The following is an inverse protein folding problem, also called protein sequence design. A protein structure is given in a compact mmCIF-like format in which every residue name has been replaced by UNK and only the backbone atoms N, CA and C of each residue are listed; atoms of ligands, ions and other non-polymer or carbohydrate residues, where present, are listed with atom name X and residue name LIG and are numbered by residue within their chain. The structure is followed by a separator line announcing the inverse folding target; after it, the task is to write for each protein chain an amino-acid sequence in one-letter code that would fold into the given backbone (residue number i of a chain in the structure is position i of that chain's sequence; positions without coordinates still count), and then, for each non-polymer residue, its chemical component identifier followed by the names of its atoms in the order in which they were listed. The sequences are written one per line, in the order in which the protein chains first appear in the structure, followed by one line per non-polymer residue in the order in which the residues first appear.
data_IF_010786867105
#
_entry.id   IF_010786867105
#
_cell.length_a   1.000
_cell.length_b   1.000
_cell.length_c   1.000
_cell.angle_alpha   90.00
_cell.angle_beta   90.00
_cell.angle_gamma   90.00
#
_symmetry.space_group_name_H-M   'P 1'
#
loop_
_entity.id
_entity.type
_entity.pdbx_description
1 polymer ?
#
# COMPACT_ATOMS: atom_id res chain seq x y z
N UNK A 1 61.24 34.75 57.22
CA UNK A 1 60.89 33.28 57.65
C UNK A 1 59.61 32.29 57.42
N UNK A 2 59.87 31.38 57.22
CA UNK A 2 58.71 30.54 56.09
C UNK A 2 57.57 29.86 56.23
N UNK A 3 56.49 30.24 55.88
CA UNK A 3 55.10 30.01 56.42
C UNK A 3 54.80 29.11 55.29
N UNK A 4 54.08 28.26 55.49
CA UNK A 4 54.04 26.55 54.58
C UNK A 4 52.34 27.47 53.96
N UNK A 5 52.32 27.19 52.36
CA UNK A 5 51.03 26.99 52.42
C UNK A 5 50.37 25.69 52.43
N UNK A 6 49.79 25.73 53.37
CA UNK A 6 48.38 24.57 53.40
C UNK A 6 47.52 24.26 52.14
N UNK A 7 47.64 23.25 51.69
CA UNK A 7 46.75 22.71 50.35
C UNK A 7 45.66 22.57 50.51
N UNK A 8 44.09 23.29 50.06
CA UNK A 8 43.17 22.77 50.71
C UNK A 8 42.12 22.97 48.95
N UNK A 9 42.39 23.26 48.20
CA UNK A 9 41.89 23.18 46.71
C UNK A 9 41.33 22.06 46.45
N UNK A 10 41.01 20.81 46.77
CA UNK A 10 40.88 19.11 46.26
C UNK A 10 39.63 19.40 46.23
N UNK A 11 38.65 19.90 47.54
CA UNK A 11 37.64 19.08 48.07
C UNK A 11 36.32 20.11 47.39
N UNK A 12 36.54 21.62 47.24
CA UNK A 12 35.16 22.33 46.52
C UNK A 12 35.25 22.34 45.40
N UNK A 13 36.11 22.30 44.44
CA UNK A 13 36.02 22.00 42.86
C UNK A 13 35.46 20.89 42.56
N UNK A 14 35.15 19.31 43.24
CA UNK A 14 34.88 18.95 43.10
C UNK A 14 33.06 18.51 43.22
N UNK A 15 32.61 19.70 43.91
CA UNK A 15 31.09 19.25 44.72
C UNK A 15 30.21 20.05 43.04
N UNK A 16 30.96 21.51 42.50
CA UNK A 16 30.46 22.43 41.41
C UNK A 16 30.38 21.67 40.21
N UNK A 17 31.06 20.51 39.92
CA UNK A 17 31.33 19.97 38.97
C UNK A 17 30.06 19.22 39.27
N UNK A 18 30.19 18.06 39.94
CA UNK A 18 29.02 17.32 40.05
C UNK A 18 27.72 17.59 39.74
N UNK A 19 26.79 18.71 40.15
CA UNK A 19 26.28 19.55 40.10
C UNK A 19 25.86 19.77 37.90
N UNK A 20 27.22 20.53 37.95
CA UNK A 20 27.00 20.77 36.06
C UNK A 20 26.67 19.64 35.42
N UNK A 21 27.33 18.67 35.86
CA UNK A 21 26.90 17.04 34.94
C UNK A 21 25.70 16.30 35.07
N UNK A 22 25.45 16.45 36.56
CA UNK A 22 23.99 15.82 36.61
C UNK A 22 22.79 16.92 36.00
N UNK A 23 22.79 17.74 35.43
CA UNK A 23 22.27 18.38 34.89
C UNK A 23 22.16 18.15 32.89
N UNK A 24 23.34 17.98 32.93
CA UNK A 24 23.57 17.65 31.27
C UNK A 24 23.53 16.00 31.25
N UNK A 25 22.91 14.86 32.00
CA UNK A 25 22.61 13.62 32.02
C UNK A 25 21.22 12.97 32.42
N UNK A 26 20.12 14.58 31.92
CA UNK A 26 18.84 14.07 32.00
C UNK A 26 19.01 13.74 30.49
N UNK A 27 18.76 12.51 30.18
CA UNK A 27 18.82 11.79 28.38
C UNK A 27 17.04 13.12 27.98
N UNK A 28 17.38 13.99 26.92
CA UNK A 28 16.25 14.60 26.54
C UNK A 28 15.36 13.62 25.97
N UNK A 29 15.41 12.59 26.49
CA UNK A 29 14.44 11.14 25.97
C UNK A 29 12.90 11.86 26.30
N UNK A 30 11.73 12.22 25.87
CA UNK A 30 10.52 12.19 26.02
C UNK A 30 9.98 13.38 26.77
N UNK A 31 10.27 14.55 26.63
CA UNK A 31 9.68 15.73 26.49
C UNK A 31 9.10 15.19 25.05
N UNK A 32 7.87 14.19 25.23
CA UNK A 32 6.63 14.19 24.35
C UNK A 32 5.93 15.53 24.80
N UNK A 33 6.17 16.83 23.94
CA UNK A 33 5.28 17.80 23.91
C UNK A 33 3.59 16.88 23.05
N UNK A 34 3.11 16.23 24.55
CA UNK A 34 1.39 15.77 23.98
C UNK A 34 0.70 16.98 23.61
N UNK A 35 0.91 16.77 22.12
CA UNK A 35 0.11 17.65 21.00
C UNK A 35 -1.36 18.33 21.60
N UNK A 36 -1.67 19.01 21.73
CA UNK A 36 -3.27 19.30 22.43
C UNK A 36 -4.12 18.76 21.73
N UNK A 37 -4.71 17.70 21.89
CA UNK A 37 -5.48 16.81 20.55
C UNK A 37 -6.80 18.05 21.00
N UNK A 38 -7.24 17.85 19.87
CA UNK A 38 -8.29 19.49 19.27
C UNK A 38 -9.79 18.78 20.35
N UNK A 39 -10.32 19.83 20.70
CA UNK A 39 -11.37 19.80 21.35
C UNK A 39 -12.90 19.44 20.12
N UNK A 40 -12.37 20.32 19.71
CA UNK A 40 -13.58 20.56 18.10
C UNK A 40 -12.70 20.53 16.79
N UNK A 41 -13.37 20.55 15.77
CA UNK A 41 -12.82 20.15 14.34
C UNK A 41 -14.29 20.99 13.43
N UNK A 42 -13.99 21.38 12.41
CA UNK A 42 -15.06 22.04 11.40
C UNK A 42 -15.35 21.48 10.56
N UNK A 43 -16.66 20.68 9.74
CA UNK A 43 -16.41 19.98 8.93
C UNK A 43 -17.75 20.58 7.86
N UNK A 44 -16.90 20.83 6.23
CA UNK A 44 -17.82 22.07 5.39
C UNK A 44 -19.57 21.03 5.06
N UNK A 45 -20.18 21.95 5.44
CA UNK A 45 -21.76 21.20 5.32
C UNK A 45 -22.24 21.81 3.61
N UNK A 46 -22.10 21.05 2.80
CA UNK A 46 -23.16 21.15 1.22
C UNK A 46 -24.05 22.16 1.40
N UNK A 47 -25.01 21.41 2.40
CA UNK A 47 -26.26 22.09 2.81
C UNK A 47 -26.57 23.38 3.40
N UNK A 48 -25.30 23.52 4.15
CA UNK A 48 -25.19 24.97 4.41
C UNK A 48 -24.56 26.11 3.82
N UNK A 49 -23.69 25.86 2.75
CA UNK A 49 -22.67 26.67 2.24
C UNK A 49 -21.96 27.24 3.57
N UNK A 50 -21.35 26.68 4.20
CA UNK A 50 -20.49 26.79 5.26
C UNK A 50 -20.05 25.79 6.16
N UNK A 51 -18.48 25.86 6.92
CA UNK A 51 -18.32 24.94 8.03
C UNK A 51 -19.49 24.71 9.32
N UNK A 52 -19.22 23.88 9.95
CA UNK A 52 -20.26 23.75 11.06
C UNK A 52 -18.50 22.84 12.18
N UNK A 53 -18.96 23.39 13.27
CA UNK A 53 -18.19 23.08 14.22
C UNK A 53 -18.70 21.78 14.69
N UNK A 54 -18.00 21.30 15.14
CA UNK A 54 -18.32 19.99 16.19
C UNK A 54 -17.33 19.54 17.26
N UNK A 55 -18.02 19.92 18.86
CA UNK A 55 -17.19 19.39 19.40
C UNK A 55 -17.43 17.98 19.42
N UNK A 56 -15.50 17.42 19.92
CA UNK A 56 -15.40 15.90 19.34
C UNK A 56 -16.30 14.76 20.08
N UNK A 57 -15.91 15.35 21.62
CA UNK A 57 -16.51 14.41 22.79
C UNK A 57 -17.58 14.42 22.65
N UNK A 58 -18.83 15.90 22.57
CA UNK A 58 -20.13 16.32 22.88
C UNK A 58 -21.29 16.35 21.76
N UNK A 59 -20.67 16.16 20.64
CA UNK A 59 -21.68 16.66 19.64
C UNK A 59 -21.77 15.06 18.92
N UNK A 60 -23.27 14.56 18.29
CA UNK A 60 -23.32 13.54 17.17
C UNK A 60 -22.53 14.46 16.13
N UNK A 61 -21.40 13.67 15.77
CA UNK A 61 -20.44 13.45 14.67
C UNK A 61 -21.20 13.15 13.12
N UNK A 62 -20.69 13.42 11.73
CA UNK A 62 -21.29 13.30 10.41
C UNK A 62 -21.03 11.55 10.59
N UNK A 63 -22.22 11.21 10.10
CA UNK A 63 -22.31 9.49 9.44
C UNK A 63 -20.85 8.92 9.25
N UNK A 64 -20.48 7.96 9.39
CA UNK A 64 -19.23 7.68 9.03
C UNK A 64 -17.70 8.37 9.73
N UNK A 65 -18.20 9.03 11.03
CA UNK A 65 -17.38 9.49 11.81
C UNK A 65 -17.13 9.08 13.18
N UNK A 66 -16.50 8.68 14.24
CA UNK A 66 -16.21 8.75 15.57
C UNK A 66 -15.46 9.48 16.13
N UNK A 67 -15.63 9.67 17.87
CA UNK A 67 -14.28 10.29 18.34
C UNK A 67 -13.51 8.74 19.03
N UNK A 68 -12.58 8.63 19.14
CA UNK A 68 -11.62 7.51 19.80
C UNK A 68 -11.35 8.32 21.12
N UNK A 69 -11.95 8.43 22.72
CA UNK A 69 -11.45 9.74 23.18
C UNK A 69 -9.80 8.65 24.16
N UNK A 70 -10.20 7.64 23.99
CA UNK A 70 -8.87 6.38 24.77
C UNK A 70 -8.06 7.06 24.14
N UNK A 71 -7.73 7.49 22.93
CA UNK A 71 -6.64 7.35 22.22
C UNK A 71 -6.23 8.84 21.66
N UNK A 72 -7.09 9.84 21.87
CA UNK A 72 -7.49 11.07 21.38
C UNK A 72 -7.42 11.44 19.75
N UNK A 73 -8.15 10.84 19.02
CA UNK A 73 -7.89 10.63 17.70
C UNK A 73 -9.36 10.44 16.94
N UNK A 74 -9.89 10.99 15.88
CA UNK A 74 -11.04 10.82 14.61
C UNK A 74 -10.67 9.78 14.19
N UNK A 75 -11.78 8.77 13.81
CA UNK A 75 -12.28 7.48 13.28
C UNK A 75 -13.08 7.98 12.03
N UNK A 76 -12.51 7.22 11.07
CA UNK A 76 -12.81 7.67 9.90
C UNK A 76 -13.06 6.02 9.68
N UNK A 77 -14.56 5.60 9.64
CA UNK A 77 -15.23 4.15 9.05
C UNK A 77 -16.28 4.57 8.35
N UNK A 78 -16.07 4.32 6.84
CA UNK A 78 -17.21 4.49 5.45
C UNK A 78 -17.28 5.75 5.92
N UNK A 79 -16.88 6.87 6.11
CA UNK A 79 -17.07 8.53 5.74
C UNK A 79 -17.08 8.68 4.07
N UNK A 80 -18.07 9.61 4.01
CA UNK A 80 -18.31 9.93 2.34
C UNK A 80 -18.37 11.08 2.38
N UNK A 81 -18.03 12.57 2.49
CA UNK A 81 -18.64 13.57 3.03
C UNK A 81 -17.78 14.32 2.07
N UNK A 82 -16.94 15.29 2.96
CA UNK A 82 -16.62 16.73 2.70
C UNK A 82 -15.43 17.31 3.73
N UNK A 83 -14.96 18.70 3.29
CA UNK A 83 -13.50 19.16 3.86
C UNK A 83 -13.78 18.70 5.32
N UNK A 84 -12.82 18.05 6.16
CA UNK A 84 -12.65 18.04 7.68
C UNK A 84 -11.12 19.07 7.72
N UNK A 85 -11.71 20.12 8.99
CA UNK A 85 -10.24 21.12 9.17
C UNK A 85 -10.46 21.08 10.76
N UNK A 86 -9.32 21.80 10.95
CA UNK A 86 -9.62 22.34 12.33
C UNK A 86 -10.34 24.15 12.16
N UNK A 87 -10.60 23.56 13.68
CA UNK A 87 -11.50 25.64 14.15
C UNK A 87 -10.67 26.60 13.90
N UNK A 88 -8.83 26.32 14.09
CA UNK A 88 -8.24 27.47 13.97
C UNK A 88 -6.74 27.30 12.98
N UNK A 89 -5.61 28.07 12.80
CA UNK A 89 -4.91 27.92 11.76
C UNK A 89 -3.64 27.44 12.50
N UNK A 90 -3.39 26.05 11.35
CA UNK A 90 -2.08 24.87 11.84
C UNK A 90 -2.37 23.76 13.40
N UNK A 91 -3.88 23.69 13.16
CA UNK A 91 -4.39 23.04 14.23
C UNK A 91 -3.87 21.22 13.54
N UNK A 92 -3.85 20.08 14.67
CA UNK A 92 -3.05 19.40 14.52
C UNK A 92 -4.02 18.14 14.57
N UNK A 93 -4.37 16.82 14.02
CA UNK A 93 -5.35 16.09 14.24
C UNK A 93 -4.43 14.41 13.84
N UNK A 94 -4.66 13.36 14.51
CA UNK A 94 -4.53 11.89 14.35
C UNK A 94 -6.10 11.36 14.37
N UNK A 95 -5.98 10.66 12.73
CA UNK A 95 -6.58 9.87 12.28
C UNK A 95 -6.83 8.91 11.86
N UNK A 96 -7.54 7.74 12.72
CA UNK A 96 -7.69 6.29 12.12
C UNK A 96 -8.63 5.94 11.14
N UNK A 97 -8.46 5.21 9.91
CA UNK A 97 -8.72 5.00 9.26
C UNK A 97 -9.55 3.29 8.82
N UNK A 98 -10.53 3.11 8.98
CA UNK A 98 -11.17 1.46 9.07
C UNK A 98 -11.60 1.31 7.18
N UNK A 99 -11.42 0.59 7.00
CA UNK A 99 -12.50 0.22 5.19
C UNK A 99 -11.88 1.74 4.22
N UNK A 100 -12.97 1.96 3.66
CA UNK A 100 -13.07 3.11 2.46
C UNK A 100 -13.40 3.57 3.12
N UNK A 101 -12.79 5.31 3.25
CA UNK A 101 -13.70 6.31 3.19
C UNK A 101 -13.40 7.44 1.72
N UNK A 102 -14.20 8.75 1.70
CA UNK A 102 -13.83 9.28 1.11
C UNK A 102 -14.04 11.20 1.30
N UNK A 103 -13.42 11.39 1.42
CA UNK A 103 -13.70 13.13 1.28
C UNK A 103 -13.61 13.93 -0.06
N UNK A 104 -14.58 14.91 0.14
CA UNK A 104 -14.38 15.85 -1.04
C UNK A 104 -14.32 17.10 -1.07
N UNK A 105 -13.52 17.62 -1.76
CA UNK A 105 -12.99 19.18 -1.12
C UNK A 105 -12.82 19.70 -2.42
N UNK A 106 -12.99 21.01 -2.21
CA UNK A 106 -13.08 22.30 -3.31
C UNK A 106 -11.60 22.45 -3.54
N UNK A 107 -11.32 23.86 -3.88
CA UNK A 107 -10.19 24.67 -4.22
C UNK A 107 -9.04 24.70 -3.04
N UNK A 108 -9.69 24.38 -1.86
CA UNK A 108 -8.98 24.77 -0.22
C UNK A 108 -8.60 23.49 0.02
N UNK A 109 -8.63 22.70 -0.78
CA UNK A 109 -8.24 21.10 -0.05
C UNK A 109 -9.53 19.83 0.85
N UNK A 110 -8.54 19.24 1.26
CA UNK A 110 -9.77 18.01 1.63
C UNK A 110 -9.54 17.77 2.95
N UNK A 111 -8.12 18.13 3.60
CA UNK A 111 -7.91 18.19 5.56
C UNK A 111 -7.05 19.08 5.48
N UNK A 112 -7.65 20.34 6.09
CA UNK A 112 -7.56 21.47 6.68
C UNK A 112 -6.75 21.68 7.50
N UNK A 113 -6.13 21.32 7.97
CA UNK A 113 -4.71 20.85 8.93
C UNK A 113 -3.53 21.01 8.75
N UNK A 114 -3.01 21.56 10.07
CA UNK A 114 -1.71 21.92 9.42
C UNK A 114 -0.66 20.45 9.51
N UNK A 115 -0.69 19.80 10.77
CA UNK A 115 -0.27 18.62 11.14
C UNK A 115 -1.46 17.42 10.78
N UNK A 116 -1.47 16.09 10.11
CA UNK A 116 -2.24 15.34 10.18
C UNK A 116 -1.20 13.79 10.18
N UNK A 117 -1.53 13.08 11.00
CA UNK A 117 -1.08 11.66 11.55
C UNK A 117 -2.12 10.86 10.94
N UNK A 118 -2.07 10.06 9.69
CA UNK A 118 -2.85 9.16 9.68
C UNK A 118 -2.63 7.80 9.32
N UNK A 119 -3.15 7.06 10.11
CA UNK A 119 -3.18 5.67 10.38
C UNK A 119 -4.23 4.55 9.82
N UNK A 120 -4.23 3.55 10.14
CA UNK A 120 -5.60 2.45 9.34
C UNK A 120 -5.21 0.99 10.17
N UNK A 121 -6.66 0.44 9.77
CA UNK A 121 -6.57 -0.57 9.84
C UNK A 121 -5.56 -1.72 8.43
N UNK A 122 -5.16 -2.67 8.29
CA UNK A 122 -5.29 -3.06 7.42
C UNK A 122 -6.24 -3.02 6.37
N UNK A 123 -6.24 -3.22 4.73
CA UNK A 123 -6.84 -2.48 3.91
C UNK A 123 -7.44 -1.16 3.82
N UNK A 124 -7.40 -0.40 4.93
CA UNK A 124 -7.45 0.97 5.19
C UNK A 124 -7.46 1.87 3.88
N UNK A 125 -8.35 2.59 3.08
CA UNK A 125 -8.48 3.25 1.83
C UNK A 125 -8.99 4.18 2.45
N UNK A 126 -8.22 5.84 2.05
CA UNK A 126 -8.91 7.00 2.28
C UNK A 126 -8.56 7.36 0.71
N UNK A 127 -9.44 8.08 0.60
CA UNK A 127 -9.95 9.47 -0.96
C UNK A 127 -10.27 10.46 -0.63
N UNK A 128 -8.82 11.08 -1.22
CA UNK A 128 -9.43 12.77 -1.19
C UNK A 128 -9.01 13.03 -2.36
N UNK A 129 -10.67 13.29 -2.76
CA UNK A 129 -11.21 14.18 -4.53
C UNK A 129 -11.33 15.51 -4.74
N UNK A 130 -10.35 16.16 -4.68
CA UNK A 130 -10.07 17.66 -4.64
C UNK A 130 -10.44 18.14 -6.17
N UNK A 131 -11.17 19.31 -5.76
CA UNK A 131 -11.29 20.41 -7.24
C UNK A 131 -10.53 21.03 -7.88
N UNK A 132 -9.36 21.19 -7.15
CA UNK A 132 -7.68 21.65 -7.16
C UNK A 132 -6.98 21.30 -5.48
N UNK A 133 -5.72 21.26 -6.02
CA UNK A 133 -4.97 20.62 -4.61
C UNK A 133 -6.08 20.21 -3.39
N UNK A 134 -5.98 18.84 -3.60
CA UNK A 134 -6.83 18.15 -2.27
C UNK A 134 -6.15 17.86 -1.29
N UNK A 135 -4.56 18.34 -1.30
CA UNK A 135 -3.66 18.18 0.03
C UNK A 135 -3.08 19.94 -0.45
N UNK A 136 -3.16 20.48 0.72
CA UNK A 136 -2.91 22.16 0.15
C UNK A 136 -2.24 22.80 1.92
N UNK A 137 -0.70 22.48 1.35
CA UNK A 137 -0.16 23.44 3.27
C UNK A 137 -0.48 22.24 4.25
N UNK A 138 -0.06 21.37 3.67
CA UNK A 138 -0.63 20.53 5.29
C UNK A 138 1.47 19.55 5.32
N UNK A 139 1.30 19.02 6.48
CA UNK A 139 2.65 17.88 6.65
C UNK A 139 1.43 16.98 7.32
N UNK A 140 2.32 15.35 6.81
CA UNK A 140 1.40 14.32 6.95
C UNK A 140 2.17 13.11 6.89
N UNK A 141 1.90 12.32 7.65
CA UNK A 141 2.62 11.13 8.09
C UNK A 141 1.46 10.25 7.89
N UNK A 142 1.94 8.96 7.46
CA UNK A 142 0.79 7.92 6.87
C UNK A 142 1.69 7.00 7.57
N UNK A 143 0.80 5.87 7.55
CA UNK A 143 1.13 4.47 8.33
C UNK A 143 0.21 3.98 7.81
N UNK A 144 0.57 2.65 6.68
CA UNK A 144 -0.22 1.45 6.33
C UNK A 144 -1.51 1.62 6.23
N UNK A 145 -1.34 2.84 5.34
CA UNK A 145 -2.94 3.33 4.99
C UNK A 145 -2.66 3.51 3.46
N UNK A 146 -3.69 3.46 2.70
CA UNK A 146 -3.60 3.67 0.94
C UNK A 146 -4.45 4.90 0.97
N UNK A 147 -3.53 5.77 0.42
CA UNK A 147 -3.91 7.45 0.01
C UNK A 147 -3.99 7.54 -0.98
N UNK A 148 -5.36 7.80 -1.22
CA UNK A 148 -5.44 7.90 -2.76
C UNK A 148 -5.87 9.29 -2.91
N UNK A 149 -5.14 10.30 -3.68
CA UNK A 149 -5.33 11.66 -4.52
C UNK A 149 -5.84 11.65 -5.75
N UNK A 150 -6.81 12.77 -5.69
CA UNK A 150 -7.35 12.94 -7.11
C UNK A 150 -7.75 14.22 -7.33
N UNK A 151 -7.21 14.79 -8.17
CA UNK A 151 -7.49 16.27 -8.79
C UNK A 151 -8.11 16.02 -10.14
N UNK A 152 -9.08 16.95 -9.82
CA UNK A 152 -10.19 16.61 -11.53
C UNK A 152 -10.63 18.41 -11.12
N UNK A 153 -10.49 18.87 -12.26
CA UNK A 153 -10.64 20.39 -12.53
C UNK A 153 -11.77 21.14 -12.78
N UNK A 154 -11.87 22.10 -12.13
CA UNK A 154 -12.85 22.77 -13.11
C UNK A 154 -12.53 24.07 -13.73
N UNK A 155 -13.66 24.35 -14.57
CA UNK A 155 -13.45 25.65 -15.77
C UNK A 155 -12.92 27.02 -14.90
N UNK A 156 -11.56 27.07 -15.22
CA UNK A 156 -11.07 28.28 -15.02
C UNK A 156 -9.93 28.98 -14.46
N UNK A 157 -9.23 27.62 -13.77
CA UNK A 157 -7.68 27.83 -13.20
C UNK A 157 -6.81 28.02 -13.85
N UNK A 158 -5.62 28.50 -13.39
CA UNK A 158 -4.45 28.32 -14.55
C UNK A 158 -3.72 27.14 -14.02
N UNK A 159 -3.65 26.31 -13.13
CA UNK A 159 -2.82 25.82 -12.84
C UNK A 159 -3.52 24.33 -11.98
N UNK A 160 -3.66 23.46 -12.20
CA UNK A 160 -4.17 21.99 -11.62
C UNK A 160 -2.78 21.23 -10.59
N UNK A 161 -2.81 20.91 -9.39
CA UNK A 161 -2.47 19.98 -8.96
C UNK A 161 -2.88 18.74 -8.24
N UNK A 162 -2.60 17.71 -7.48
CA UNK A 162 -2.70 16.85 -6.43
C UNK A 162 -2.25 17.36 -4.93
N UNK A 163 -0.68 17.82 -5.12
CA UNK A 163 -0.64 18.47 -3.83
C UNK A 163 0.06 19.68 -3.99
N UNK A 164 0.51 20.65 -2.95
CA UNK A 164 0.90 22.24 -3.05
C UNK A 164 1.34 22.47 -1.66
N UNK A 165 2.69 23.01 -1.57
CA UNK A 165 3.42 23.21 -0.96
C UNK A 165 2.83 22.52 0.76
N UNK A 166 3.30 21.02 0.80
CA UNK A 166 2.95 20.36 1.35
C UNK A 166 4.09 19.32 2.13
N UNK A 167 4.08 18.86 3.24
CA UNK A 167 5.11 17.52 3.43
C UNK A 167 4.66 16.33 3.59
N UNK A 168 5.14 15.09 2.90
CA UNK A 168 4.42 13.84 3.24
C UNK A 168 5.17 12.88 3.53
N UNK A 169 5.26 12.26 4.46
CA UNK A 169 6.43 10.92 5.19
C UNK A 169 5.17 9.77 4.80
N UNK A 170 5.75 8.59 3.99
CA UNK A 170 5.10 7.04 3.91
C UNK A 170 6.12 6.34 4.94
N UNK A 171 5.40 5.06 6.09
CA UNK A 171 6.17 5.07 6.57
C UNK A 171 4.71 3.71 7.05
N UNK A 172 6.00 2.00 6.83
CA UNK A 172 5.42 0.95 6.67
C UNK A 172 5.21 0.62 5.67
N UNK A 173 3.82 0.22 5.33
CA UNK A 173 3.55 -0.53 4.08
C UNK A 173 2.57 0.24 3.07
N UNK A 174 2.12 1.74 3.59
CA UNK A 174 1.18 2.98 2.93
C UNK A 174 1.67 2.79 1.92
N UNK A 175 0.60 3.64 1.17
CA UNK A 175 0.49 3.66 -0.37
C UNK A 175 -0.11 5.11 -0.82
N UNK A 176 0.51 5.77 -1.56
CA UNK A 176 0.20 6.83 -2.18
C UNK A 176 0.15 6.34 -3.69
N UNK A 177 -1.39 7.07 -3.97
CA UNK A 177 -1.70 7.32 -5.58
C UNK A 177 -2.09 8.96 -5.71
N UNK A 178 -1.31 9.54 -6.78
CA UNK A 178 -1.76 11.20 -7.20
C UNK A 178 -1.86 11.03 -8.22
N UNK A 179 -3.30 10.63 -8.20
CA UNK A 179 -3.70 11.13 -9.98
C UNK A 179 -4.63 12.47 -10.26
N UNK A 180 -3.37 12.89 -11.29
CA UNK A 180 -4.41 14.55 -11.45
C UNK A 180 -4.39 14.26 -12.96
N UNK A 181 -5.83 14.62 -13.56
CA UNK A 181 -6.09 14.60 -15.12
C UNK A 181 -6.95 15.55 -15.13
N UNK A 182 -6.43 16.30 -16.26
CA UNK A 182 -6.92 17.74 -17.08
C UNK A 182 -7.29 17.96 -18.19
N UNK A 183 -8.44 18.20 -18.70
CA UNK A 183 -8.78 18.14 -20.21
C UNK A 183 -9.63 19.77 -20.35
N UNK A 184 -8.98 20.73 -20.89
CA UNK A 184 -9.04 21.69 -21.05
C UNK A 184 -8.74 22.51 -22.18
N UNK A 185 -9.34 23.36 -22.85
CA UNK A 185 -9.55 24.13 -23.53
C UNK A 185 -8.76 25.59 -24.25
N UNK A 186 -7.39 25.82 -23.08
CA UNK A 186 -6.89 27.12 -23.13
C UNK A 186 -5.53 26.54 -21.76
N UNK A 187 -4.62 26.33 -22.28
CA UNK A 187 -3.19 27.07 -21.77
C UNK A 187 -2.88 26.67 -20.42
N UNK A 188 -3.42 25.96 -19.90
CA UNK A 188 -2.99 24.54 -18.64
C UNK A 188 -1.56 24.87 -18.28
N UNK A 189 -1.52 24.62 -16.83
CA UNK A 189 -0.40 23.32 -16.45
C UNK A 189 -0.68 22.65 -15.56
N UNK A 190 -0.50 21.57 -15.43
CA UNK A 190 -0.81 20.16 -14.84
C UNK A 190 0.19 19.84 -13.98
N UNK A 191 0.23 19.28 -12.56
CA UNK A 191 0.68 18.81 -12.22
C UNK A 191 0.78 17.94 -10.84
N UNK A 192 1.75 16.74 -10.48
CA UNK A 192 1.51 15.81 -9.74
C UNK A 192 1.43 16.84 -8.02
N UNK A 193 2.84 17.33 -7.40
CA UNK A 193 3.37 17.66 -6.25
C UNK A 193 3.53 19.14 -6.79
N UNK A 194 3.77 19.89 -6.71
CA UNK A 194 4.17 21.45 -5.95
C UNK A 194 4.79 21.59 -5.10
N UNK A 195 6.05 22.63 -4.80
CA UNK A 195 6.62 22.81 -4.14
C UNK A 195 6.57 21.89 -2.38
N UNK A 196 6.21 20.83 -2.81
CA UNK A 196 6.25 19.37 -1.48
C UNK A 196 7.31 18.68 -1.27
N UNK A 197 7.55 18.30 -0.29
CA UNK A 197 8.69 17.17 -0.13
C UNK A 197 8.13 15.67 0.03
N UNK A 198 8.08 15.12 -0.25
CA UNK A 198 7.49 13.49 0.00
C UNK A 198 8.73 13.02 0.32
N UNK A 199 8.38 12.12 1.53
CA UNK A 199 9.78 11.37 2.22
C UNK A 199 9.28 9.72 2.09
N UNK A 200 9.71 8.57 1.16
CA UNK A 200 8.96 7.31 1.04
C UNK A 200 10.44 6.68 2.06
N UNK A 201 9.64 5.86 2.77
CA UNK A 201 10.29 4.75 4.32
C UNK A 201 9.90 3.38 3.61
N UNK A 202 10.90 2.71 4.26
CA UNK A 202 10.27 1.11 4.63
C UNK A 202 10.11 0.26 3.69
N UNK A 203 8.82 -0.15 3.14
CA UNK A 203 8.01 -0.79 2.09
C UNK A 203 6.95 -0.07 1.26
N UNK A 204 6.71 1.20 1.43
CA UNK A 204 6.16 1.99 1.01
C UNK A 204 6.24 2.15 -0.13
N UNK A 205 4.49 2.70 -1.10
CA UNK A 205 4.58 2.61 -2.32
C UNK A 205 4.09 4.22 -3.39
N UNK A 206 4.64 4.48 -3.97
CA UNK A 206 3.56 6.04 -4.76
C UNK A 206 3.57 5.60 -6.45
N UNK A 207 2.72 6.27 -6.17
CA UNK A 207 2.27 5.90 -8.13
C UNK A 207 2.15 7.81 -8.26
N UNK A 208 2.42 8.41 -8.94
CA UNK A 208 1.91 9.57 -9.48
C UNK A 208 1.76 9.84 -10.99
N UNK A 209 0.60 9.59 -11.57
CA UNK A 209 -0.22 10.00 -12.55
C UNK A 209 -0.86 11.28 -12.86
N UNK A 210 -0.15 11.49 -14.12
CA UNK A 210 -0.01 13.43 -14.35
C UNK A 210 -0.80 13.15 -15.73
N UNK A 211 -2.01 13.08 -16.32
CA UNK A 211 -2.67 13.53 -17.58
C UNK A 211 -3.00 14.82 -17.87
N UNK A 212 -2.52 15.11 -18.66
CA UNK A 212 -2.69 16.24 -19.53
C UNK A 212 -3.57 16.64 -20.80
N UNK A 213 -4.49 16.81 -21.19
CA UNK A 213 -5.46 16.40 -22.16
C UNK A 213 -5.52 17.88 -22.99
N UNK A 214 -5.82 18.08 -24.10
CA UNK A 214 -6.31 19.44 -24.46
C UNK A 214 -4.71 20.32 -25.12
N UNK A 215 -5.69 21.58 -24.65
CA UNK A 215 -4.34 23.03 -24.72
C UNK A 215 -3.69 22.73 -23.78
N UNK A 216 -2.71 22.00 -23.02
CA UNK A 216 -2.21 22.00 -21.81
C UNK A 216 -0.64 22.24 -22.26
N UNK A 217 -0.14 22.83 -21.93
CA UNK A 217 1.48 23.77 -21.61
C UNK A 217 2.71 22.73 -21.37
N UNK A 218 2.24 23.04 -19.99
CA UNK A 218 3.56 21.89 -19.02
C UNK A 218 2.25 20.99 -18.32
N UNK A 219 2.84 19.72 -18.93
CA UNK A 219 2.55 18.27 -17.87
C UNK A 219 3.89 18.13 -16.91
N UNK A 220 3.98 18.05 -15.48
CA UNK A 220 5.15 17.69 -14.62
C UNK A 220 4.80 16.80 -13.15
N UNK A 221 5.41 15.95 -13.15
CA UNK A 221 5.32 14.58 -11.74
C UNK A 221 5.40 15.57 -10.23
N UNK A 222 7.07 16.50 -10.66
CA UNK A 222 7.23 17.31 -9.53
C UNK A 222 7.57 18.33 -9.84
N UNK A 223 6.87 20.01 -9.65
CA UNK A 223 7.46 21.01 -9.98
C UNK A 223 7.64 21.55 -8.25
N UNK A 224 9.11 21.93 -8.60
CA UNK A 224 9.78 22.70 -7.37
C UNK A 224 9.99 21.60 -5.88
N UNK A 225 9.78 20.12 -6.11
CA UNK A 225 9.61 19.34 -5.29
C UNK A 225 10.47 18.30 -5.02
N UNK A 226 10.86 17.92 -3.94
CA UNK A 226 11.21 16.95 -3.10
C UNK A 226 11.17 15.62 -2.91
N UNK A 227 11.95 14.55 -3.62
CA UNK A 227 11.48 13.56 -3.57
C UNK A 227 12.77 12.48 -2.69
N UNK A 228 12.51 12.20 -1.49
CA UNK A 228 13.73 11.37 -0.78
C UNK A 228 12.97 9.91 -0.25
N UNK A 229 13.76 8.92 -1.49
CA UNK A 229 13.60 7.20 -1.17
C UNK A 229 14.25 7.03 0.26
N UNK A 230 13.97 6.72 1.26
CA UNK A 230 14.81 6.21 2.57
C UNK A 230 14.07 4.45 2.68
N UNK A 231 13.45 4.03 1.68
CA UNK A 231 13.02 2.69 1.73
C UNK A 231 13.32 1.40 0.63
N UNK A 232 12.39 0.76 0.45
CA UNK A 232 12.66 -0.28 -0.58
C UNK A 232 11.43 -0.83 -1.32
N UNK A 233 10.29 0.17 -1.32
CA UNK A 233 8.86 0.10 -1.91
C UNK A 233 9.29 1.11 -2.99
N UNK A 234 8.41 0.39 -4.22
CA UNK A 234 8.13 0.76 -5.65
C UNK A 234 8.04 2.36 -5.53
N UNK A 235 8.33 3.43 -6.32
CA UNK A 235 8.16 4.50 -6.88
C UNK A 235 7.72 4.69 -8.35
N UNK A 236 6.71 5.36 -8.74
CA UNK A 236 6.60 5.41 -10.41
C UNK A 236 5.54 6.82 -10.60
N UNK A 237 6.70 7.54 -11.16
CA UNK A 237 6.01 8.84 -11.96
C UNK A 237 5.90 8.67 -13.68
N UNK A 238 4.56 9.00 -14.09
CA UNK A 238 4.08 8.83 -15.50
C UNK A 238 3.51 10.70 -15.40
N UNK A 239 4.31 10.99 -16.77
CA UNK A 239 3.32 12.08 -17.21
C UNK A 239 3.06 12.40 -18.69
N UNK A 240 1.88 12.51 -19.00
CA UNK A 240 1.03 12.62 -20.37
C UNK A 240 0.98 13.53 -20.45
N UNK A 241 1.17 14.54 -21.79
CA UNK A 241 0.84 15.53 -22.35
C UNK A 241 0.05 15.05 -23.92
N UNK A 242 -1.00 15.02 -24.12
CA UNK A 242 -1.78 14.68 -25.50
C UNK A 242 -1.92 15.81 -26.38
N UNK A 243 -0.63 17.34 -26.13
CA UNK A 243 -1.01 18.06 -27.07
C UNK A 243 0.40 17.87 -27.61
N UNK A 244 0.38 18.16 -29.14
CA UNK A 244 1.97 17.36 -29.76
C UNK A 244 3.36 18.73 -29.57
N UNK A 245 3.01 20.05 -28.92
CA UNK A 245 3.77 20.78 -28.88
C UNK A 245 4.07 20.92 -27.19
N UNK A 246 2.83 20.55 -26.42
CA UNK A 246 3.13 20.51 -25.09
C UNK A 246 4.43 19.25 -24.45
N UNK A 247 4.92 20.00 -23.36
CA UNK A 247 5.96 19.76 -22.79
C UNK A 247 5.48 18.27 -22.06
N UNK A 248 6.09 16.88 -21.15
CA UNK A 248 5.73 16.67 -20.49
C UNK A 248 6.98 16.14 -20.03
N UNK A 249 7.54 15.82 -18.25
CA UNK A 249 8.76 15.13 -18.17
C UNK A 249 8.04 14.93 -16.20
N UNK A 250 8.96 14.13 -15.58
CA UNK A 250 8.66 13.89 -14.00
C UNK A 250 9.14 14.63 -13.10
N UNK A 251 10.30 15.53 -13.89
CA UNK A 251 10.20 16.18 -12.73
C UNK A 251 10.96 18.01 -13.55
N UNK A 252 10.60 19.10 -12.83
CA UNK A 252 11.33 20.46 -13.55
C UNK A 252 12.87 20.45 -13.16
N UNK A 253 13.51 21.86 -13.39
CA UNK A 253 14.53 21.91 -13.10
C UNK A 253 14.89 21.97 -11.13
N UNK A 254 13.92 22.60 -10.63
CA UNK A 254 14.18 23.09 -9.16
C UNK A 254 13.79 21.36 -8.61
N UNK A 255 13.30 20.42 -9.07
CA UNK A 255 12.78 19.09 -8.43
C UNK A 255 14.14 18.50 -8.15
N UNK A 256 14.22 17.90 -6.83
CA UNK A 256 15.42 17.27 -6.16
C UNK A 256 14.87 15.58 -6.05
N UNK A 257 15.84 14.69 -6.68
CA UNK A 257 15.27 13.15 -6.14
C UNK A 257 17.11 12.72 -5.29
N UNK A 258 16.18 12.26 -3.74
CA UNK A 258 17.31 11.39 -3.05
C UNK A 258 17.45 9.70 -2.68
N UNK A 259 17.98 9.60 -3.22
CA UNK A 259 18.08 7.55 -2.86
C UNK A 259 19.34 7.18 -1.96
N UNK A 260 18.53 6.90 -0.67
CA UNK A 260 19.77 6.63 0.39
C UNK A 260 20.54 5.38 -0.20
N UNK A 261 20.32 3.87 -1.09
CA UNK A 261 20.50 3.30 -1.46
C UNK A 261 19.89 3.21 -2.60
N UNK A 262 20.76 3.45 -3.56
CA UNK A 262 20.26 3.25 -5.18
C UNK A 262 20.71 1.55 -5.33
N UNK A 263 21.21 0.40 -4.59
CA UNK A 263 21.30 -0.60 -4.97
C UNK A 263 19.84 -1.56 -4.88
N UNK A 264 19.11 -1.20 -3.85
CA UNK A 264 17.78 -1.60 -4.14
C UNK A 264 17.06 -1.85 -5.16
N UNK A 265 17.53 -1.00 -6.42
CA UNK A 265 16.26 -0.36 -7.57
C UNK A 265 17.36 -0.68 -8.66
N UNK A 266 16.06 -1.44 -9.80
CA UNK A 266 16.10 -0.80 -11.30
C UNK A 266 15.62 0.28 -11.33
N UNK A 267 16.21 1.41 -11.98
CA UNK A 267 15.96 2.68 -12.46
C UNK A 267 15.35 2.43 -13.81
N UNK A 268 14.04 2.98 -14.36
CA UNK A 268 13.39 3.49 -15.46
C UNK A 268 13.33 4.33 -15.65
N UNK A 269 13.74 5.22 -16.77
CA UNK A 269 13.47 6.83 -17.43
C UNK A 269 14.37 7.77 -16.22
N UNK A 270 14.00 8.87 -16.38
CA UNK A 270 14.62 9.76 -15.56
C UNK A 270 13.84 11.09 -15.13
N UNK A 271 14.78 11.95 -14.22
CA UNK A 271 13.74 13.30 -14.10
C UNK A 271 13.35 13.81 -15.20
N UNK A 272 14.13 14.32 -16.41
CA UNK A 272 14.08 15.10 -17.43
C UNK A 272 13.04 13.96 -18.44
N UNK A 273 12.79 13.00 -18.26
CA UNK A 273 11.56 11.90 -19.12
C UNK A 273 9.88 11.89 -18.86
N UNK A 274 9.27 11.72 -19.66
CA UNK A 274 7.78 11.79 -19.70
C UNK A 274 7.59 10.13 -18.47
N UNK A 275 8.27 9.45 -17.44
CA UNK A 275 8.83 8.38 -17.02
C UNK A 275 9.52 8.37 -16.17
N UNK A 276 9.58 8.12 -14.46
CA UNK A 276 10.62 7.51 -13.92
C UNK A 276 10.12 6.38 -12.63
N UNK A 277 10.40 5.17 -12.69
CA UNK A 277 10.25 3.90 -11.92
C UNK A 277 11.79 3.70 -11.10
N UNK A 278 11.58 3.47 -9.42
CA UNK A 278 12.65 2.91 -8.95
C UNK A 278 11.91 1.65 -8.80
N UNK A 279 12.19 0.39 -9.46
CA UNK A 279 12.16 -0.78 -9.33
C UNK A 279 12.74 -1.65 -8.51
N UNK A 280 11.78 -2.03 -7.11
CA UNK A 280 12.49 -3.07 -6.27
C UNK A 280 12.63 -4.96 -6.72
N UNK A 281 13.55 -5.27 -6.45
CA UNK A 281 13.90 -6.48 -6.73
C UNK A 281 12.56 -7.23 -6.50
N UNK A 282 12.06 -8.42 -7.07
CA UNK A 282 10.70 -8.87 -6.80
C UNK A 282 10.80 -10.03 -5.44
N UNK A 283 9.98 -9.67 -4.71
CA UNK A 283 9.51 -10.83 -3.54
C UNK A 283 8.46 -12.02 -4.39
N UNK A 284 8.31 -13.46 -3.48
CA UNK A 284 7.54 -14.28 -3.78
C UNK A 284 6.17 -13.88 -2.47
N UNK A 285 4.94 -13.80 -3.06
CA UNK A 285 4.31 -13.56 -2.08
C UNK A 285 2.81 -14.53 -1.87
N UNK A 286 3.07 -15.99 -2.52
CA UNK A 286 2.31 -16.90 -2.84
C UNK A 286 3.26 -17.87 -3.51
N UNK A 287 3.14 -19.73 -3.42
CA UNK A 287 3.16 -20.49 -4.32
C UNK A 287 4.67 -21.59 -3.77
N UNK A 288 5.23 -21.23 -2.87
CA UNK A 288 6.12 -21.78 -2.77
C UNK A 288 6.13 -23.27 -1.80
N UNK A 289 6.92 -24.13 -2.09
CA UNK A 289 6.53 -25.84 -1.82
C UNK A 289 5.07 -25.95 -2.37
N UNK A 290 4.65 -25.40 -3.29
CA UNK A 290 3.11 -26.08 -3.78
C UNK A 290 2.94 -27.73 -4.23
N UNK A 291 2.67 -28.03 -4.32
CA UNK A 291 2.07 -29.28 -4.79
C UNK A 291 0.82 -29.25 -5.83
N UNK A 292 0.92 -30.20 -6.57
CA UNK A 292 0.36 -30.30 -8.18
C UNK A 292 -0.03 -32.01 -8.03
N UNK A 293 -1.41 -32.27 -8.15
CA UNK A 293 -1.59 -33.83 -8.35
C UNK A 293 -1.67 -34.18 -10.04
N UNK A 294 -1.59 -34.64 -10.54
CA UNK A 294 -1.50 -35.89 -12.09
C UNK A 294 -3.19 -35.95 -12.23
N UNK A 295 -3.78 -34.99 -13.12
CA UNK A 295 -5.28 -34.98 -13.25
C UNK A 295 -6.07 -34.11 -12.53
N UNK A 296 -5.46 -32.99 -11.94
CA UNK A 296 -6.31 -32.25 -11.40
C UNK A 296 -6.58 -31.25 -12.05
N UNK A 297 -8.00 -30.40 -12.12
CA UNK A 297 -8.77 -29.66 -12.96
C UNK A 297 -8.65 -28.19 -13.20
N UNK A 298 -7.21 -28.02 -11.88
CA UNK A 298 -6.93 -26.33 -11.82
C UNK A 298 -5.51 -26.15 -12.22
N UNK A 299 -4.65 -25.14 -12.77
CA UNK A 299 -3.49 -24.95 -12.83
C UNK A 299 -3.03 -24.95 -11.35
N UNK A 300 -1.57 -24.12 -11.15
CA UNK A 300 -0.87 -24.32 -9.98
C UNK A 300 0.05 -22.69 -10.27
N UNK A 301 -0.67 -21.84 -9.25
CA UNK A 301 -0.34 -20.63 -9.09
C UNK A 301 0.46 -19.62 -8.31
N UNK A 302 1.86 -18.82 -9.04
CA UNK A 302 2.40 -18.32 -8.43
C UNK A 302 2.56 -16.69 -8.53
N UNK A 303 2.63 -15.94 -7.38
CA UNK A 303 2.24 -14.77 -7.02
C UNK A 303 3.38 -13.98 -6.57
N UNK A 304 4.23 -13.21 -7.81
CA UNK A 304 5.02 -12.19 -7.36
C UNK A 304 5.01 -10.31 -6.91
N UNK A 305 5.31 -10.23 -6.24
CA UNK A 305 4.86 -8.54 -5.68
C UNK A 305 5.71 -7.26 -6.89
N UNK A 306 6.21 -7.64 -8.26
CA UNK A 306 6.33 -7.28 -9.12
C UNK A 306 4.81 -6.68 -10.01
N UNK A 307 5.01 -5.51 -10.67
CA UNK A 307 3.70 -5.35 -11.16
C UNK A 307 3.44 -5.72 -12.41
N UNK A 308 2.38 -6.05 -12.60
CA UNK A 308 1.54 -6.64 -13.89
C UNK A 308 2.39 -6.94 -15.36
N UNK A 309 2.40 -5.20 -15.35
CA UNK A 309 2.85 -4.45 -16.78
C UNK A 309 4.45 -5.27 -16.81
N UNK A 310 5.29 -5.47 -15.74
CA UNK A 310 6.85 -5.84 -15.65
C UNK A 310 6.87 -7.53 -16.55
N UNK A 311 6.09 -8.15 -16.44
CA UNK A 311 6.55 -9.49 -16.56
C UNK A 311 6.82 -9.58 -18.04
N UNK A 312 8.28 -10.06 -17.89
CA UNK A 312 9.35 -10.28 -19.41
C UNK A 312 9.44 -12.06 -19.67
N UNK A 313 9.27 -13.13 -18.59
CA UNK A 313 9.70 -14.27 -19.19
C UNK A 313 9.19 -15.10 -17.52
N UNK A 314 8.62 -16.38 -17.96
CA UNK A 314 8.46 -17.23 -16.87
C UNK A 314 9.06 -18.58 -17.29
N UNK A 315 10.07 -18.85 -16.76
CA UNK A 315 10.82 -20.46 -16.83
C UNK A 315 10.77 -21.50 -15.61
N UNK A 316 10.38 -23.08 -16.36
CA UNK A 316 10.04 -23.92 -15.55
C UNK A 316 11.88 -24.78 -16.11
N UNK A 317 12.50 -25.34 -14.42
CA UNK A 317 13.76 -25.91 -14.71
C UNK A 317 14.49 -25.60 -15.58
N UNK A 318 14.08 -23.80 -15.56
CA UNK A 318 15.26 -23.10 -16.64
C UNK A 318 14.72 -22.91 -18.21
N UNK A 319 14.19 -23.79 -18.79
CA UNK A 319 12.81 -24.05 -20.20
C UNK A 319 11.94 -22.70 -20.30
N UNK A 320 11.98 -21.89 -21.02
CA UNK A 320 10.43 -21.17 -21.51
C UNK A 320 9.74 -21.53 -21.47
N UNK A 321 8.83 -21.17 -20.87
CA UNK A 321 7.13 -21.46 -21.11
C UNK A 321 6.55 -20.63 -21.92
N UNK A 322 5.95 -20.85 -22.75
CA UNK A 322 5.63 -20.35 -23.89
C UNK A 322 3.89 -19.57 -22.75
N UNK A 323 3.88 -17.89 -23.44
CA UNK A 323 2.20 -17.72 -22.79
C UNK A 323 1.05 -18.49 -23.18
N UNK A 324 0.90 -19.36 -23.97
CA UNK A 324 -0.10 -19.71 -24.16
C UNK A 324 -0.16 -21.30 -23.11
N UNK A 325 1.15 -21.54 -22.63
CA UNK A 325 0.84 -22.41 -21.14
C UNK A 325 0.75 -21.80 -20.10
N UNK A 326 0.35 -20.58 -19.56
CA UNK A 326 -0.05 -19.70 -18.15
C UNK A 326 -1.11 -18.76 -18.36
N UNK A 327 -1.60 -18.02 -17.76
CA UNK A 327 -2.49 -17.40 -17.31
C UNK A 327 -1.57 -16.10 -16.59
N UNK A 328 -1.94 -15.16 -16.74
CA UNK A 328 -1.60 -13.87 -15.90
C UNK A 328 -2.90 -12.65 -15.61
N UNK A 329 -3.06 -12.16 -14.38
CA UNK A 329 -4.12 -11.65 -14.49
C UNK A 329 -3.57 -10.00 -13.63
N UNK A 330 -4.06 -8.42 -13.85
CA UNK A 330 -3.98 -7.27 -13.12
C UNK A 330 -3.68 -7.29 -12.01
N UNK A 331 -3.09 -6.79 -11.30
CA UNK A 331 -2.53 -6.70 -10.17
C UNK A 331 -0.87 -6.97 -9.88
N UNK A 332 -0.32 -7.07 -8.79
CA UNK A 332 0.88 -8.31 -8.43
C UNK A 332 0.87 -9.35 -9.49
N UNK A 333 1.79 -9.73 -9.91
CA UNK A 333 2.18 -10.99 -10.99
C UNK A 333 1.56 -11.91 -10.68
N UNK A 334 0.21 -12.62 -10.75
CA UNK A 334 0.05 -14.05 -10.31
C UNK A 334 0.01 -14.73 -11.75
N UNK A 335 0.98 -15.81 -11.73
CA UNK A 335 1.44 -16.67 -12.76
C UNK A 335 0.76 -18.01 -12.61
N UNK A 336 -0.19 -18.49 -13.44
CA UNK A 336 -0.54 -19.61 -13.25
C UNK A 336 -0.33 -20.55 -14.49
N UNK A 337 0.59 -21.80 -13.70
CA UNK A 337 0.79 -22.52 -14.66
C UNK A 337 -0.48 -23.52 -15.23
N UNK A 338 -0.61 -23.90 -16.12
CA UNK A 338 -2.16 -24.90 -17.04
C UNK A 338 -2.10 -26.15 -17.08
N UNK A 339 -3.00 -26.59 -16.53
CA UNK A 339 -3.11 -28.07 -16.31
C UNK A 339 -2.07 -29.30 -17.47
N UNK A 340 -2.76 -28.40 -17.85
CA UNK A 340 -2.02 -29.13 -19.90
C UNK A 340 -0.62 -29.04 -19.91
N UNK A 341 0.70 -28.06 -19.20
CA UNK A 341 1.60 -28.22 -19.30
C UNK A 341 2.01 -28.56 -18.13
N UNK A 342 1.07 -28.65 -16.77
CA UNK A 342 1.80 -29.19 -15.49
C UNK A 342 1.65 -31.03 -16.02
N UNK A 343 0.80 -31.72 -16.82
CA UNK A 343 0.54 -32.80 -17.00
C UNK A 343 1.98 -32.84 -18.20
N UNK A 344 2.40 -32.34 -18.24
CA UNK A 344 3.49 -32.45 -19.31
C UNK A 344 5.37 -32.64 -18.39
N UNK A 345 4.91 -32.55 -17.53
CA UNK A 345 6.18 -32.44 -16.40
C UNK A 345 6.27 -33.86 -15.94
N UNK A 346 7.27 -34.25 -15.48
CA UNK A 346 7.69 -35.79 -14.69
C UNK A 346 7.04 -35.42 -13.19
N UNK A 347 6.79 -36.39 -13.08
CA UNK A 347 6.46 -36.82 -11.16
C UNK A 347 7.84 -36.35 -10.76
N UNK A 348 7.53 -35.30 -9.89
CA UNK A 348 9.26 -34.74 -8.43
C UNK A 348 8.85 -33.65 -8.44
N UNK A 349 10.31 -32.72 -7.99
CA UNK A 349 10.43 -31.28 -8.18
C UNK A 349 10.52 -30.40 -8.40
N UNK A 350 10.12 -29.57 -8.99
CA UNK A 350 10.59 -28.78 -10.23
C UNK A 350 10.59 -27.34 -9.68
N UNK A 351 11.07 -26.40 -10.33
CA UNK A 351 11.37 -24.65 -10.00
C UNK A 351 10.96 -23.78 -11.07
N UNK A 352 10.05 -23.06 -10.76
CA UNK A 352 10.01 -21.93 -11.40
C UNK A 352 10.49 -20.96 -11.42
N UNK A 353 10.79 -20.05 -12.22
CA UNK A 353 11.18 -18.99 -12.38
C UNK A 353 10.69 -17.66 -13.02
N UNK A 354 10.41 -16.39 -11.98
CA UNK A 354 9.37 -15.51 -13.04
C UNK A 354 10.57 -14.39 -12.97
N UNK A 355 10.28 -14.04 -14.09
CA UNK A 355 11.76 -12.38 -14.46
C UNK A 355 10.67 -11.31 -14.60
N UNK A 356 10.82 -10.66 -14.17
CA UNK A 356 10.35 -8.94 -14.01
C UNK A 356 11.54 -8.04 -14.45
N UNK A 357 11.05 -6.44 -14.63
CA UNK A 357 12.22 -5.38 -14.71
C UNK A 357 12.88 -5.09 -13.19
N UNK A 358 11.93 -5.70 -12.04
CA UNK A 358 12.94 -5.36 -10.97
C UNK A 358 14.39 -6.74 -10.66
N UNK A 359 14.03 -7.53 -11.76
CA UNK A 359 14.84 -9.15 -11.92
C UNK A 359 13.94 -10.13 -11.61
N UNK A 360 14.32 -11.26 -11.15
CA UNK A 360 14.30 -12.95 -11.20
C UNK A 360 13.72 -13.29 -9.53
N UNK A 361 12.43 -13.58 -8.99
CA UNK A 361 12.04 -14.57 -8.72
C UNK A 361 11.85 -15.93 -8.65
N UNK A 362 12.19 -16.86 -7.69
CA UNK A 362 12.17 -18.49 -8.07
C UNK A 362 11.10 -18.93 -6.90
N UNK A 363 10.62 -19.95 -7.59
CA UNK A 363 9.62 -20.72 -6.40
C UNK A 363 9.54 -22.24 -6.26
N UNK A 364 9.64 -23.13 -5.53
CA UNK A 364 10.11 -24.75 -5.84
C UNK A 364 8.45 -25.27 -5.89
N UNK A 365 7.85 -26.30 -6.25
CA UNK A 365 7.00 -27.25 -6.45
C UNK A 365 7.04 -28.63 -6.89
N UNK A 366 6.19 -29.70 -6.43
CA UNK A 366 6.50 -30.27 -6.75
C UNK A 366 4.86 -31.20 -7.48
N UNK A 367 5.34 -31.82 -9.00
CA UNK A 367 4.07 -32.72 -9.39
C UNK A 367 4.11 -33.74 -8.87
N UNK A 368 3.17 -34.10 -8.17
CA UNK A 368 2.34 -35.43 -7.74
C UNK A 368 1.85 -37.03 -8.93
N UNK A 369 1.97 -38.00 -8.67
CA UNK A 369 1.08 -39.07 -9.48
C UNK A 369 0.10 -39.11 -9.16
N UNK A 370 -1.06 -39.08 -10.02
CA UNK A 370 -2.81 -39.58 -9.53
C UNK A 370 -2.31 -40.76 -9.16
N UNK A 371 -3.29 -41.31 -8.26
CA UNK A 371 -3.51 -42.10 -7.65
C UNK A 371 -4.07 -43.39 -8.46
N UNK A 372 -3.59 -44.00 -8.63
CA UNK A 372 -3.88 -45.18 -9.29
C UNK A 372 -5.11 -45.55 -8.81
N UNK A 373 -6.47 -45.89 -9.92
CA UNK A 373 -7.49 -46.81 -9.22
C UNK A 373 -7.39 -47.97 -8.80
N UNK A 374 -7.24 -48.41 -7.44
CA UNK A 374 -7.04 -49.75 -7.20
C UNK A 374 -7.76 -50.84 -7.85
N UNK A 375 -7.65 -51.29 -8.55
CA UNK A 375 -7.96 -52.28 -9.56
C UNK A 375 -8.19 -53.67 -8.37
N UNK A 376 -9.28 -53.46 -8.06
CA UNK A 376 -9.87 -54.53 -7.11
C UNK A 376 -10.31 -56.14 -7.53
N UNK A 377 -9.14 -56.87 -7.98
CA UNK A 377 -9.25 -57.82 -8.43
C UNK A 377 -10.20 -58.83 -7.56
N UNK A 378 -11.61 -58.84 -7.42
CA UNK A 378 -12.43 -59.71 -7.06
C UNK A 378 -12.74 -60.86 -7.97
N UNK A 379 -11.76 -62.27 -7.55
CA UNK A 379 -12.01 -63.34 -8.24
C UNK A 379 -13.14 -63.86 -7.48
N UNK A 380 -14.07 -64.01 -7.77
CA UNK A 380 -15.23 -64.90 -7.72
C UNK A 380 -15.79 -65.88 -8.68
N UNK A 381 -15.51 -66.65 -8.31
CA UNK A 381 -16.00 -68.46 -9.35
C UNK A 381 -17.79 -67.83 -8.88
N UNK A 382 -18.54 -68.41 -10.04
CA UNK A 382 -20.08 -68.47 -9.30
C UNK A 382 -20.70 -69.55 -8.49
N UNK A 383 -21.86 -68.77 -7.95
CA UNK A 383 -22.76 -69.78 -7.30
C UNK A 383 -23.82 -69.09 -7.39
N UNK A 384 -25.15 -70.11 -8.58
CA UNK A 384 -26.37 -69.52 -8.76
C UNK A 384 -26.99 -70.04 -7.70
N UNK A 385 -28.57 -69.57 -7.41
CA UNK A 385 -29.65 -67.96 -7.97
C UNK A 385 -30.32 -68.27 -7.24
N UNK A 386 -31.38 -67.19 -7.09
CA UNK A 386 -32.87 -66.97 -7.31
C UNK A 386 -33.02 -65.67 -7.66
N UNK A 387 -34.10 -65.89 -8.14
CA UNK A 387 -35.16 -64.62 -8.92
C UNK A 387 -35.12 -63.11 -8.68
N UNK A 388 -35.13 -61.99 -9.32
CA UNK A 388 -35.50 -61.67 -10.79
C UNK A 388 -36.78 -60.50 -10.12
N UNK A 389 -37.54 -59.70 -10.31
CA UNK A 389 -36.47 -58.77 -11.05
C UNK A 389 -37.39 -57.00 -10.83
N UNK A 390 -37.51 -56.09 -11.91
CA UNK A 390 -36.74 -54.82 -12.41
C UNK A 390 -37.89 -53.62 -12.13
N UNK A 391 -37.81 -52.49 -12.22
CA UNK A 391 -36.72 -51.39 -13.52
C UNK A 391 -36.26 -50.13 -13.15
N UNK A 392 -35.30 -49.56 -13.04
CA UNK A 392 -34.91 -48.18 -13.02
C UNK A 392 -33.32 -47.64 -14.19
N UNK A 393 -33.95 -47.18 -15.01
CA UNK A 393 -32.70 -46.62 -16.50
C UNK A 393 -31.72 -45.96 -16.26
N UNK A 394 -30.48 -46.05 -17.25
CA UNK A 394 -29.29 -45.35 -17.11
C UNK A 394 -28.82 -43.97 -17.44
N UNK A 395 -27.77 -43.38 -17.16
CA UNK A 395 -27.36 -42.42 -18.12
C UNK A 395 -27.54 -41.26 -17.57
N UNK A 396 -26.89 -40.39 -17.23
CA UNK A 396 -26.34 -38.84 -17.98
C UNK A 396 -27.27 -37.67 -17.58
N UNK A 397 -25.94 -37.01 -16.19
CA UNK A 397 -25.97 -35.74 -16.31
C UNK A 397 -24.97 -35.59 -15.20
N UNK A 398 -23.90 -35.25 -15.53
CA UNK A 398 -23.31 -34.04 -15.71
C UNK A 398 -23.70 -32.60 -15.85
N UNK A 399 -24.03 -32.47 -14.75
CA UNK A 399 -23.51 -31.19 -14.24
C UNK A 399 -23.85 -30.69 -12.81
N UNK A 400 -23.76 -30.19 -11.97
CA UNK A 400 -23.81 -29.71 -10.69
C UNK A 400 -22.24 -29.92 -10.08
N UNK A 401 -21.13 -28.45 -10.33
CA UNK A 401 -20.06 -28.15 -9.43
C UNK A 401 -21.05 -26.58 -8.97
N UNK A 402 -20.71 -26.68 -7.80
CA UNK A 402 -20.11 -25.06 -7.19
C UNK A 402 -20.75 -25.52 -5.57
N UNK A 403 -19.41 -24.94 -4.84
CA UNK A 403 -19.58 -24.36 -3.47
C UNK A 403 -18.71 -25.30 -2.85
N UNK A 404 -18.14 -24.31 -1.57
CA UNK A 404 -17.21 -24.87 -0.46
C UNK A 404 -16.13 -26.08 -0.03
N UNK A 405 -14.72 -25.44 -0.54
CA UNK A 405 -14.19 -25.29 1.12
C UNK A 405 -12.97 -24.42 0.80
N UNK A 406 -12.35 -23.47 1.37
CA UNK A 406 -11.36 -22.73 1.22
C UNK A 406 -11.04 -21.92 2.37
N UNK A 407 -11.39 -22.05 3.07
CA UNK A 407 -11.09 -21.53 5.03
C UNK A 407 -10.54 -22.41 5.67
N UNK A 408 -9.32 -21.77 6.00
CA UNK A 408 -8.56 -22.47 7.46
C UNK A 408 -7.52 -23.85 7.37
N UNK A 409 -6.40 -23.83 8.60
CA UNK A 409 -5.93 -25.24 8.76
C UNK A 409 -4.64 -25.41 9.02
N UNK A 410 -3.74 -24.24 9.27
CA UNK A 410 -2.83 -24.69 10.46
C UNK A 410 -2.33 -24.42 11.91
N UNK A 411 -3.00 -24.46 12.99
CA UNK A 411 -2.87 -24.07 14.11
C UNK A 411 -2.39 -24.92 14.72
N UNK A 412 -1.11 -25.31 15.05
CA UNK A 412 -0.42 -26.75 15.54
C UNK A 412 -0.82 -26.71 17.30
N UNK A 413 -1.64 -27.75 17.68
CA UNK A 413 -2.30 -28.19 19.15
C UNK A 413 -0.86 -28.41 20.02
N UNK A 414 -0.69 -27.96 21.18
CA UNK A 414 -0.10 -28.62 22.26
C UNK A 414 -0.35 -28.18 24.03
N UNK A 415 -1.01 -28.95 24.46
CA UNK A 415 -1.45 -28.99 25.85
C UNK A 415 -2.98 -29.19 26.38
N UNK A 416 -3.44 -30.09 26.04
CA UNK A 416 -4.03 -31.64 27.03
C UNK A 416 -3.75 -31.79 28.24
N UNK A 417 -4.11 -31.28 29.59
CA UNK A 417 -4.02 -32.10 30.42
C UNK A 417 -5.00 -31.45 31.87
N UNK A 418 -5.50 -32.61 32.04
CA UNK A 418 -6.40 -32.94 33.46
C UNK A 418 -7.48 -31.46 34.18
N UNK A 419 -8.65 -32.14 33.77
CA UNK A 419 -9.91 -31.61 34.83
C UNK A 419 -9.43 -31.80 35.82
N UNK A 420 -9.84 -31.38 37.09
CA UNK A 420 -10.56 -31.20 38.63
C UNK A 420 -10.33 -30.33 39.69
N UNK A 421 -10.76 -29.49 40.44
CA UNK A 421 -12.36 -29.51 40.61
C UNK A 421 -12.77 -28.98 41.75
N UNK A 422 -14.44 -28.27 41.99
CA UNK A 422 -14.35 -27.75 43.24
C UNK A 422 -14.05 -26.42 43.70
N UNK A 423 -15.46 -25.20 43.70
CA UNK A 423 -15.50 -24.36 44.41
C UNK A 423 -15.50 -22.64 43.93
#
# INVERSE_FOLDING_TARGET
MKIKMKRNSKRIVSVFLSFVLIAMLIPLSGIIATAEVPETIDVYSEQAGYFVTYNLKNDKLPDGMEWDDENGRLILNGYNGTIISATGPGGKIEIYVYGTNTINGDSFGCLNFGEVILKGSPDAVLNLHGKNRPIYRVELDVYDVQLNIKADDQDGEATCSGMYNSSVTLNGSAKLSVNVKRNISSGARVYGLIDCTLTVKDEATVDILVDGIGSTYDVSGLNGSNLNLQGKGEVYIETKNDNGDGKSSVGDYYTTITVDDLSNYTVVGAKGESILRYVPAPKLLEGEASKWTSGSATGLSFKSSARFGDLREVKVDGAEVSSENYTHTSGSTVVTLKQSFLESLKVGAHQIAITSIGGTVTANFEILASPEPTATTVGTKPVAADTIAPTGDMNNVVSQLALVVALGGLAVAAGVARRKEEK
#
